data_IF_969354358118
#
_entry.id   IF_969354358118
#
_cell.length_a   1.000
_cell.length_b   1.000
_cell.length_c   1.000
_cell.angle_alpha   90.00
_cell.angle_beta   90.00
_cell.angle_gamma   90.00
#
_symmetry.space_group_name_H-M   'P 1'
#
loop_
_entity.id
_entity.type
_entity.pdbx_description
1 polymer ?
#
# COMPACT_ATOMS: atom_id res chain seq x y z
N UNK A 1 -27.65 -23.69 -42.20
CA UNK A 1 -28.90 -22.49 -42.25
C UNK A 1 -28.56 -22.37 -40.84
N UNK A 2 -28.50 -21.15 -40.16
CA UNK A 2 -29.00 -21.26 -38.98
C UNK A 2 -29.95 -21.50 -38.37
N UNK A 3 -30.38 -21.79 -37.63
CA UNK A 3 -31.59 -22.66 -37.08
C UNK A 3 -33.16 -21.71 -36.91
N UNK A 4 -33.70 -21.36 -37.12
CA UNK A 4 -34.71 -20.34 -37.32
C UNK A 4 -35.70 -19.62 -36.59
N UNK A 5 -35.33 -20.10 -35.38
CA UNK A 5 -35.36 -19.78 -34.19
C UNK A 5 -34.37 -18.79 -33.48
N UNK A 6 -35.04 -17.79 -32.82
CA UNK A 6 -34.30 -17.19 -31.14
C UNK A 6 -33.78 -18.80 -30.37
N UNK A 7 -33.37 -18.15 -29.45
CA UNK A 7 -32.71 -18.84 -28.06
C UNK A 7 -33.93 -19.03 -27.56
N UNK A 8 -34.60 -20.28 -26.97
CA UNK A 8 -35.38 -21.28 -26.29
C UNK A 8 -35.41 -20.23 -24.87
N UNK A 9 -35.69 -19.21 -24.17
CA UNK A 9 -35.71 -18.61 -22.98
C UNK A 9 -35.55 -19.70 -21.99
N UNK A 10 -36.25 -20.92 -22.11
CA UNK A 10 -35.89 -22.01 -21.16
C UNK A 10 -35.07 -22.42 -20.95
N UNK A 11 -34.57 -23.09 -22.08
CA UNK A 11 -32.88 -23.58 -22.08
C UNK A 11 -32.04 -23.21 -22.09
N UNK A 12 -31.97 -20.97 -22.18
CA UNK A 12 -30.98 -20.49 -22.00
C UNK A 12 -31.26 -20.55 -20.32
N UNK A 13 -32.28 -20.52 -19.53
CA UNK A 13 -32.52 -20.28 -18.16
C UNK A 13 -31.65 -21.46 -17.49
N UNK A 14 -31.89 -22.62 -18.13
CA UNK A 14 -31.30 -24.13 -17.57
C UNK A 14 -29.56 -23.81 -17.77
N UNK A 15 -29.32 -22.98 -18.59
CA UNK A 15 -28.11 -23.39 -19.32
C UNK A 15 -27.44 -22.46 -18.16
N UNK A 16 -27.70 -21.08 -17.59
CA UNK A 16 -27.06 -20.26 -17.34
C UNK A 16 -27.40 -20.61 -15.52
N UNK A 17 -28.69 -21.08 -15.41
CA UNK A 17 -28.78 -21.79 -13.64
C UNK A 17 -27.61 -22.79 -13.64
N UNK A 18 -27.28 -23.54 -14.22
CA UNK A 18 -25.98 -24.76 -13.90
C UNK A 18 -25.04 -23.85 -14.06
N UNK A 19 -24.75 -22.49 -14.66
CA UNK A 19 -23.09 -22.12 -14.54
C UNK A 19 -23.20 -21.30 -13.18
N UNK A 20 -24.31 -20.80 -12.91
CA UNK A 20 -24.23 -20.26 -11.54
C UNK A 20 -24.06 -21.33 -10.42
N UNK A 21 -24.77 -22.22 -10.61
CA UNK A 21 -24.39 -23.38 -9.54
C UNK A 21 -23.22 -24.05 -9.63
N UNK A 22 -22.21 -24.30 -10.24
CA UNK A 22 -21.19 -24.24 -10.30
C UNK A 22 -20.02 -23.39 -9.76
N UNK A 23 -20.61 -21.72 -10.12
CA UNK A 23 -19.88 -20.99 -9.95
C UNK A 23 -20.36 -20.44 -8.07
N UNK A 24 -21.13 -21.06 -7.53
CA UNK A 24 -21.46 -20.72 -5.72
C UNK A 24 -20.49 -21.92 -5.49
N UNK A 25 -20.60 -23.09 -5.94
CA UNK A 25 -19.60 -24.32 -5.52
C UNK A 25 -18.46 -24.10 -5.21
N UNK A 26 -17.62 -23.49 -6.27
CA UNK A 26 -16.03 -23.26 -6.12
C UNK A 26 -15.50 -22.32 -7.11
N UNK A 27 -14.55 -21.53 -6.63
CA UNK A 27 -13.86 -20.40 -7.45
C UNK A 27 -13.37 -21.41 -8.90
N UNK A 28 -12.69 -22.47 -8.17
CA UNK A 28 -11.46 -23.22 -9.07
C UNK A 28 -12.32 -22.94 -10.77
N UNK A 29 -13.62 -23.51 -10.73
CA UNK A 29 -14.47 -23.71 -11.99
C UNK A 29 -14.61 -22.38 -12.79
N UNK A 30 -14.28 -20.90 -12.06
CA UNK A 30 -14.72 -19.39 -12.61
C UNK A 30 -14.07 -19.21 -13.69
N UNK A 31 -12.96 -19.65 -14.12
CA UNK A 31 -12.33 -19.61 -16.02
C UNK A 31 -12.66 -20.19 -16.68
N UNK A 32 -13.25 -21.46 -16.66
CA UNK A 32 -13.80 -22.82 -17.19
C UNK A 32 -15.78 -21.96 -17.71
N UNK A 33 -16.15 -21.50 -16.39
CA UNK A 33 -17.35 -21.02 -16.24
C UNK A 33 -17.55 -19.44 -17.53
N UNK A 34 -16.58 -19.06 -16.92
CA UNK A 34 -16.71 -17.26 -18.17
C UNK A 34 -16.81 -18.00 -19.52
N UNK A 35 -15.71 -19.09 -19.61
CA UNK A 35 -15.94 -19.27 -21.30
C UNK A 35 -16.96 -19.85 -22.22
N UNK A 36 -17.50 -20.61 -20.97
CA UNK A 36 -18.73 -21.48 -21.30
C UNK A 36 -20.12 -20.23 -20.74
N UNK A 37 -20.65 -19.25 -20.61
CA UNK A 37 -21.16 -18.00 -20.30
C UNK A 37 -21.01 -17.12 -21.44
N UNK A 38 -19.91 -16.72 -22.30
CA UNK A 38 -19.58 -16.23 -22.90
C UNK A 38 -20.31 -16.96 -23.95
N UNK A 39 -19.94 -18.04 -24.31
CA UNK A 39 -20.27 -18.94 -25.61
C UNK A 39 -22.16 -18.89 -25.26
N UNK A 40 -22.85 -18.85 -24.51
CA UNK A 40 -24.07 -18.50 -24.68
C UNK A 40 -24.78 -17.33 -24.64
N UNK A 41 -23.70 -16.03 -24.12
CA UNK A 41 -24.15 -14.96 -24.72
C UNK A 41 -23.86 -14.30 -26.11
N UNK A 42 -22.71 -14.79 -26.53
CA UNK A 42 -22.27 -14.56 -28.26
C UNK A 42 -23.39 -15.48 -28.98
N UNK A 43 -23.98 -16.48 -28.24
CA UNK A 43 -24.63 -17.20 -29.59
C UNK A 43 -26.70 -16.50 -29.00
N UNK A 44 -26.58 -16.09 -27.92
CA UNK A 44 -27.97 -15.00 -28.12
C UNK A 44 -27.48 -13.74 -28.69
N UNK A 45 -26.24 -12.76 -28.85
CA UNK A 45 -26.21 -11.84 -29.40
C UNK A 45 -26.44 -11.75 -31.02
N UNK A 46 -26.46 -13.20 -31.33
CA UNK A 46 -26.71 -13.14 -33.06
C UNK A 46 -28.18 -13.17 -33.13
N UNK A 47 -29.06 -12.82 -32.45
CA UNK A 47 -30.71 -13.12 -33.07
C UNK A 47 -31.12 -11.51 -32.45
N UNK A 48 -31.08 -10.20 -33.28
CA UNK A 48 -31.43 -9.11 -33.69
C UNK A 48 -32.96 -9.48 -34.26
N UNK A 49 -33.60 -8.62 -34.04
CA UNK A 49 -35.14 -8.60 -34.59
C UNK A 49 -35.24 -7.09 -35.85
N UNK A 50 -35.35 -7.25 -36.87
CA UNK A 50 -35.01 -6.05 -37.77
C UNK A 50 -36.41 -5.85 -37.96
N UNK A 51 -37.49 -6.03 -37.26
CA UNK A 51 -39.15 -5.44 -37.68
C UNK A 51 -39.23 -3.99 -37.51
N UNK A 52 -37.96 -3.54 -37.00
CA UNK A 52 -38.13 -1.75 -36.33
C UNK A 52 -36.65 -1.15 -37.13
N UNK A 53 -36.98 0.02 -37.22
CA UNK A 53 -36.22 0.67 -38.02
C UNK A 53 -34.82 1.16 -37.11
N UNK A 54 -34.90 0.26 -36.26
CA UNK A 54 -33.41 0.29 -35.03
C UNK A 54 -33.63 -1.34 -34.79
N UNK A 55 -32.67 -2.07 -35.30
CA UNK A 55 -32.64 -3.63 -34.53
C UNK A 55 -32.73 -3.86 -33.12
N UNK A 56 -33.76 -4.47 -32.72
CA UNK A 56 -34.03 -4.60 -31.03
C UNK A 56 -33.16 -5.88 -31.14
N UNK A 57 -31.98 -5.99 -30.09
CA UNK A 57 -31.47 -7.27 -29.67
C UNK A 57 -32.04 -7.98 -28.98
N UNK A 58 -33.11 -9.31 -29.12
CA UNK A 58 -33.89 -10.07 -28.19
C UNK A 58 -33.30 -10.69 -27.49
N UNK A 59 -32.41 -11.24 -28.46
CA UNK A 59 -31.25 -12.20 -27.74
C UNK A 59 -30.43 -11.89 -26.51
N UNK A 60 -29.77 -10.50 -26.59
CA UNK A 60 -29.22 -10.44 -25.73
C UNK A 60 -30.00 -9.83 -24.61
N UNK A 61 -31.17 -9.09 -24.86
CA UNK A 61 -31.73 -8.67 -23.89
C UNK A 61 -32.64 -9.84 -23.04
N UNK A 62 -32.35 -10.86 -23.65
CA UNK A 62 -33.11 -12.35 -22.84
C UNK A 62 -31.83 -12.95 -22.29
N UNK A 63 -31.22 -13.17 -22.48
CA UNK A 63 -30.07 -13.68 -21.82
C UNK A 63 -29.39 -12.56 -20.81
N UNK A 64 -29.58 -11.50 -20.70
CA UNK A 64 -29.77 -10.56 -19.89
C UNK A 64 -31.02 -10.70 -18.55
N UNK A 65 -31.82 -10.55 -19.64
CA UNK A 65 -33.03 -10.97 -18.00
C UNK A 65 -32.56 -12.27 -17.52
N UNK A 66 -32.40 -13.32 -18.00
CA UNK A 66 -32.11 -14.19 -17.15
C UNK A 66 -30.94 -14.09 -16.57
N UNK A 67 -29.90 -13.66 -16.98
CA UNK A 67 -28.84 -13.31 -15.88
C UNK A 67 -29.16 -12.22 -14.91
N UNK A 68 -30.10 -11.50 -15.00
CA UNK A 68 -30.74 -10.23 -14.00
C UNK A 68 -31.43 -11.02 -12.94
N UNK A 69 -31.81 -12.21 -13.32
CA UNK A 69 -33.10 -13.19 -12.50
C UNK A 69 -32.65 -14.24 -11.96
N UNK A 70 -30.97 -14.57 -12.13
CA UNK A 70 -30.07 -15.35 -10.80
C UNK A 70 -29.37 -14.35 -10.44
N UNK A 71 -29.51 -13.37 -10.33
CA UNK A 71 -28.99 -12.15 -9.69
C UNK A 71 -29.77 -12.14 -8.30
N UNK A 72 -31.01 -12.18 -8.51
CA UNK A 72 -31.77 -11.92 -7.20
C UNK A 72 -31.93 -12.38 -6.31
N UNK A 73 -31.39 -13.83 -6.02
CA UNK A 73 -31.38 -14.39 -4.60
C UNK A 73 -30.07 -14.33 -4.15
N UNK A 74 -29.12 -14.02 -4.96
CA UNK A 74 -27.32 -13.34 -4.16
C UNK A 74 -27.98 -12.28 -3.95
N UNK A 75 -28.15 -11.01 -4.51
CA UNK A 75 -29.05 -9.58 -3.78
C UNK A 75 -29.20 -9.89 -2.38
N UNK A 76 -30.26 -10.86 -1.96
CA UNK A 76 -31.33 -11.33 -0.51
C UNK A 76 -30.14 -12.16 -0.06
N UNK A 77 -28.74 -12.13 0.07
CA UNK A 77 -28.01 -12.89 0.98
C UNK A 77 -27.34 -12.21 1.92
N UNK A 78 -26.93 -12.69 3.41
CA UNK A 78 -26.48 -12.02 3.97
C UNK A 78 -25.23 -11.73 3.84
N UNK A 79 -24.05 -10.92 4.51
CA UNK A 79 -22.98 -10.89 4.66
C UNK A 79 -22.53 -12.19 5.20
N UNK A 80 -21.58 -12.99 4.67
CA UNK A 80 -20.55 -14.16 5.00
C UNK A 80 -21.14 -15.48 4.40
N UNK A 81 -22.30 -15.44 3.58
CA UNK A 81 -22.80 -16.38 2.86
C UNK A 81 -21.99 -16.39 1.81
N UNK A 82 -20.81 -17.64 1.91
CA UNK A 82 -20.37 -17.87 0.99
C UNK A 82 -20.23 -18.46 -0.44
N UNK A 83 -21.87 -19.40 0.01
CA UNK A 83 -21.66 -19.24 -1.95
C UNK A 83 -22.48 -17.77 -2.68
N UNK A 84 -22.99 -16.95 -2.11
CA UNK A 84 -23.18 -15.41 -2.77
C UNK A 84 -21.98 -14.79 -2.82
N UNK A 85 -20.77 -14.38 -1.86
CA UNK A 85 -19.63 -14.19 -2.39
C UNK A 85 -19.31 -14.49 -3.48
N UNK A 86 -18.64 -16.17 -3.87
CA UNK A 86 -18.14 -16.63 -4.81
C UNK A 86 -19.38 -16.30 -5.94
N UNK A 87 -20.65 -15.94 -6.04
CA UNK A 87 -21.10 -15.39 -7.18
C UNK A 87 -20.99 -14.25 -7.01
N UNK A 88 -20.88 -13.29 -6.55
CA UNK A 88 -20.07 -11.92 -6.86
C UNK A 88 -19.28 -11.73 -7.14
N UNK A 89 -18.25 -12.27 -7.26
CA UNK A 89 -16.62 -12.96 -7.83
C UNK A 89 -16.79 -12.90 -9.03
N UNK A 90 -17.43 -14.31 -8.94
CA UNK A 90 -17.95 -14.75 -11.01
C UNK A 90 -18.11 -13.60 -11.68
N UNK A 91 -19.07 -12.86 -10.82
CA UNK A 91 -19.66 -11.61 -11.78
C UNK A 91 -18.17 -10.89 -12.21
N UNK A 92 -17.76 -10.20 -10.66
CA UNK A 92 -16.79 -9.46 -11.28
C UNK A 92 -15.56 -9.90 -12.56
N UNK A 93 -15.37 -11.10 -12.12
CA UNK A 93 -14.32 -11.59 -12.55
C UNK A 93 -14.99 -11.86 -14.50
N UNK A 94 -16.14 -12.44 -14.52
CA UNK A 94 -16.79 -11.90 -16.06
C UNK A 94 -16.57 -10.76 -17.01
N UNK A 95 -17.05 -9.92 -15.92
CA UNK A 95 -17.13 -8.64 -16.30
C UNK A 95 -15.36 -7.83 -17.52
N UNK A 96 -14.70 -8.64 -16.18
CA UNK A 96 -13.24 -8.37 -16.50
C UNK A 96 -12.90 -9.11 -17.81
N UNK A 97 -12.94 -10.01 -17.85
CA UNK A 97 -12.75 -11.19 -19.00
C UNK A 97 -13.59 -10.84 -19.80
N UNK A 98 -14.71 -10.33 -19.80
CA UNK A 98 -15.57 -9.85 -21.56
C UNK A 98 -15.04 -8.36 -21.72
N UNK A 99 -14.99 -7.46 -21.28
CA UNK A 99 -14.23 -6.23 -21.86
C UNK A 99 -12.74 -6.31 -22.12
N UNK A 100 -11.80 -7.05 -21.36
CA UNK A 100 -10.19 -7.75 -21.94
C UNK A 100 -10.49 -8.43 -23.60
N UNK A 101 -11.84 -8.95 -23.48
CA UNK A 101 -11.95 -9.81 -24.49
C UNK A 101 -12.27 -8.93 -26.11
N UNK A 102 -13.23 -8.12 -25.15
CA UNK A 102 -13.53 -7.19 -26.58
C UNK A 102 -12.56 -5.80 -26.56
N UNK A 103 -12.31 -5.36 -25.82
CA UNK A 103 -10.62 -4.40 -26.07
C UNK A 103 -9.78 -5.15 -27.31
N UNK A 104 -9.27 -6.42 -26.58
CA UNK A 104 -8.47 -7.27 -27.96
C UNK A 104 -9.43 -7.47 -29.31
N UNK A 105 -10.43 -7.55 -29.41
CA UNK A 105 -11.22 -7.69 -30.51
C UNK A 105 -11.28 -6.45 -31.43
N UNK A 106 -11.42 -5.19 -30.92
CA UNK A 106 -11.52 -3.99 -31.52
C UNK A 106 -10.21 -3.49 -31.84
N UNK A 107 -9.28 -3.91 -31.73
CA UNK A 107 -8.00 -3.42 -31.70
C UNK A 107 -7.40 -4.08 -33.78
N UNK A 108 -8.30 -4.84 -33.76
CA UNK A 108 -8.61 -5.61 -35.66
C UNK A 108 -9.41 -5.05 -36.27
N UNK A 109 -10.36 -4.32 -35.38
CA UNK A 109 -11.69 -3.11 -36.56
C UNK A 109 -10.95 -1.96 -37.00
N UNK A 110 -11.57 -1.44 -37.63
CA UNK A 110 -11.68 -0.09 -38.40
C UNK A 110 -11.97 0.89 -37.82
N UNK A 111 -11.64 2.23 -37.96
CA UNK A 111 -11.89 3.38 -36.81
C UNK A 111 -13.34 3.41 -36.97
N UNK A 112 -14.46 3.74 -38.24
CA UNK A 112 -15.37 4.14 -38.30
C UNK A 112 -16.45 3.23 -37.99
N UNK A 113 -16.14 1.86 -37.46
CA UNK A 113 -17.61 1.03 -36.53
C UNK A 113 -17.74 1.75 -35.15
N UNK A 114 -19.32 1.09 -35.38
CA UNK A 114 -19.57 1.02 -33.97
C UNK A 114 -18.99 1.29 -32.83
N UNK A 115 -18.71 2.05 -31.86
CA UNK A 115 -17.56 1.49 -30.66
C UNK A 115 -18.37 0.16 -29.38
N UNK A 116 -19.55 0.19 -29.96
CA UNK A 116 -20.44 -0.46 -28.88
C UNK A 116 -20.48 -1.63 -29.09
N UNK A 117 -20.03 -2.36 -28.66
CA UNK A 117 -19.36 -3.99 -28.66
C UNK A 117 -21.08 -4.82 -27.59
N UNK A 118 -20.94 -6.05 -27.31
CA UNK A 118 -21.48 -6.76 -26.53
C UNK A 118 -21.84 -6.55 -24.91
N UNK A 119 -19.99 -6.58 -25.09
CA UNK A 119 -19.51 -6.54 -23.40
C UNK A 119 -20.04 -5.07 -22.83
N UNK A 120 -19.77 -3.71 -23.90
CA UNK A 120 -20.13 -2.96 -23.31
C UNK A 120 -21.69 -2.33 -23.04
N UNK A 121 -22.55 -2.92 -23.76
CA UNK A 121 -24.13 -3.04 -23.73
C UNK A 121 -24.24 -3.83 -22.40
N UNK A 122 -24.01 -5.55 -22.23
CA UNK A 122 -23.72 -5.67 -20.97
C UNK A 122 -23.68 -5.37 -20.05
N UNK A 123 -22.55 -4.58 -19.93
CA UNK A 123 -22.02 -4.05 -18.72
C UNK A 123 -23.07 -2.50 -18.57
N UNK A 124 -23.22 -1.80 -18.93
CA UNK A 124 -24.25 -0.42 -18.97
C UNK A 124 -25.85 -1.50 -18.59
N UNK A 125 -25.93 -2.28 -19.08
CA UNK A 125 -27.66 -3.06 -18.40
C UNK A 125 -27.15 -3.28 -16.76
N UNK A 126 -26.05 -4.56 -16.44
CA UNK A 126 -25.56 -4.14 -14.88
C UNK A 126 -25.49 -2.96 -14.53
N UNK A 127 -25.10 -2.06 -14.67
CA UNK A 127 -24.61 -1.30 -13.39
C UNK A 127 -26.37 -0.39 -13.69
N UNK A 128 -27.15 0.24 -14.80
CA UNK A 128 -27.87 0.53 -14.54
C UNK A 128 -29.07 -0.09 -13.68
N UNK A 129 -28.84 -1.72 -13.57
CA UNK A 129 -29.94 -2.59 -12.42
C UNK A 129 -29.09 -2.87 -11.17
N UNK A 130 -27.67 -2.56 -10.98
CA UNK A 130 -27.30 -2.44 -9.93
C UNK A 130 -27.49 -1.38 -8.86
N UNK A 131 -27.73 0.36 -9.66
CA UNK A 131 -28.40 1.68 -9.31
C UNK A 131 -29.66 1.53 -8.62
N UNK A 132 -30.49 0.75 -9.14
CA UNK A 132 -31.87 0.86 -8.91
C UNK A 132 -32.36 0.71 -7.06
N UNK A 133 -31.00 -0.55 -6.69
CA UNK A 133 -30.80 -1.31 -5.13
C UNK A 133 -29.56 -0.44 -4.01
N UNK A 134 -29.16 0.66 -4.81
CA UNK A 134 -28.29 1.67 -3.72
C UNK A 134 -28.89 2.29 -2.49
N UNK A 135 -30.52 2.67 -2.93
CA UNK A 135 -31.21 3.06 -1.71
C UNK A 135 -32.48 1.86 -1.71
N UNK A 136 -31.85 0.52 -1.66
CA UNK A 136 -32.77 -0.87 -1.18
C UNK A 136 -32.91 -0.71 0.23
N UNK A 137 -34.19 -0.80 0.92
CA UNK A 137 -34.59 -0.76 2.30
C UNK A 137 -33.86 -1.98 3.11
N UNK A 138 -33.61 -2.76 2.04
CA UNK A 138 -32.87 -3.85 2.76
C UNK A 138 -31.49 -3.66 2.86
N UNK A 139 -30.55 -3.88 3.93
CA UNK A 139 -29.33 -3.80 3.91
C UNK A 139 -28.48 -4.83 3.25
N UNK A 140 -29.01 -6.15 3.33
CA UNK A 140 -28.67 -6.93 2.96
C UNK A 140 -27.95 -6.89 1.02
N UNK A 141 -29.46 -5.96 0.40
CA UNK A 141 -29.58 -5.63 -1.05
C UNK A 141 -28.21 -4.52 -1.28
N UNK A 142 -28.30 -3.77 -0.43
CA UNK A 142 -27.66 -2.68 -0.37
C UNK A 142 -25.95 -3.16 -0.31
N UNK A 143 -26.03 -4.00 0.59
CA UNK A 143 -24.30 -4.73 0.46
C UNK A 143 -24.08 -5.57 -0.95
N UNK A 144 -24.94 -6.40 -1.04
CA UNK A 144 -24.52 -7.08 -2.11
C UNK A 144 -24.18 -6.06 -3.46
N UNK A 145 -24.62 -5.38 -3.41
CA UNK A 145 -25.22 -4.58 -4.98
C UNK A 145 -23.55 -3.82 -4.79
N UNK A 146 -23.26 -3.02 -3.58
CA UNK A 146 -22.40 -2.45 -3.62
C UNK A 146 -20.90 -3.56 -3.35
N UNK A 147 -21.11 -4.70 -3.40
CA UNK A 147 -20.61 -5.86 -3.42
C UNK A 147 -19.51 -5.38 -5.10
N UNK A 148 -20.84 -5.56 -5.55
CA UNK A 148 -20.54 -6.12 -7.07
C UNK A 148 -19.83 -5.45 -8.11
N UNK A 149 -20.36 -4.02 -7.55
CA UNK A 149 -20.10 -3.08 -7.97
C UNK A 149 -18.33 -2.60 -7.28
N UNK A 150 -18.04 -2.92 -6.03
CA UNK A 150 -16.40 -2.85 -5.91
C UNK A 150 -15.67 -4.07 -6.21
N UNK A 151 -16.21 -5.37 -6.98
CA UNK A 151 -15.56 -5.83 -7.86
C UNK A 151 -15.82 -5.77 -9.60
N UNK A 152 -16.63 -5.33 -9.77
CA UNK A 152 -16.50 -4.91 -11.17
C UNK A 152 -15.73 -3.55 -11.75
N UNK A 153 -15.90 -2.24 -10.55
CA UNK A 153 -15.50 -0.97 -11.19
C UNK A 153 -14.48 -0.86 -11.75
N UNK A 154 -13.18 -1.48 -11.62
CA UNK A 154 -11.75 -1.61 -12.06
C UNK A 154 -12.17 -2.27 -13.75
N UNK A 155 -12.62 -2.77 -14.20
CA UNK A 155 -12.64 -3.36 -15.20
C UNK A 155 -14.09 -3.35 -16.42
N UNK A 156 -14.73 -1.72 -15.87
CA UNK A 156 -15.89 -1.51 -17.11
C UNK A 156 -15.67 -1.69 -18.37
N UNK A 157 -14.42 -1.29 -18.98
CA UNK A 157 -14.13 -1.03 -19.97
C UNK A 157 -14.81 0.17 -20.40
N UNK A 158 -14.96 0.81 -21.86
CA UNK A 158 -15.62 1.71 -22.44
C UNK A 158 -16.80 1.91 -22.02
N UNK A 159 -17.58 2.84 -20.76
CA UNK A 159 -18.83 3.04 -20.44
C UNK A 159 -19.38 4.78 -21.08
N UNK A 160 -20.45 4.77 -20.76
CA UNK A 160 -21.34 6.01 -21.19
C UNK A 160 -20.85 6.82 -19.72
N UNK A 161 -20.48 8.40 -20.09
CA UNK A 161 -19.91 9.20 -18.74
C UNK A 161 -21.25 9.16 -17.62
N UNK A 162 -22.13 9.26 -18.48
CA UNK A 162 -23.48 9.61 -17.59
C UNK A 162 -23.31 8.48 -16.64
N UNK A 163 -23.82 7.12 -16.91
CA UNK A 163 -23.74 5.73 -16.27
C UNK A 163 -22.25 5.85 -15.26
N UNK A 164 -21.18 6.38 -15.37
CA UNK A 164 -20.40 6.80 -14.47
C UNK A 164 -20.14 7.67 -13.52
N UNK A 165 -21.09 8.75 -14.26
CA UNK A 165 -21.24 9.83 -13.19
C UNK A 165 -22.80 10.17 -12.35
N UNK A 166 -23.28 8.70 -12.64
CA UNK A 166 -24.62 8.48 -11.69
C UNK A 166 -23.95 7.69 -11.34
N UNK A 167 -23.69 6.38 -10.81
CA UNK A 167 -22.24 5.52 -9.92
C UNK A 167 -21.59 6.30 -9.19
N UNK A 168 -20.94 7.50 -9.56
CA UNK A 168 -20.14 7.98 -8.78
C UNK A 168 -21.27 9.10 -7.57
N UNK A 169 -21.82 9.37 -8.07
CA UNK A 169 -22.72 10.51 -6.97
C UNK A 169 -23.72 9.16 -6.12
N UNK A 170 -24.20 8.04 -6.44
CA UNK A 170 -25.11 7.11 -5.88
C UNK A 170 -23.78 6.61 -4.71
N UNK A 171 -22.48 6.78 -4.79
CA UNK A 171 -21.62 5.53 -3.56
C UNK A 171 -21.04 6.89 -3.19
N UNK A 172 -21.09 8.37 -3.61
CA UNK A 172 -21.22 9.13 -2.63
C UNK A 172 -22.28 9.66 -1.15
N UNK A 173 -23.25 9.22 -2.11
CA UNK A 173 -24.40 9.65 -1.20
C UNK A 173 -24.89 8.32 -0.15
N UNK A 174 -24.00 7.29 -0.48
CA UNK A 174 -24.43 5.65 0.21
C UNK A 174 -22.74 5.70 1.20
N UNK A 175 -21.54 6.59 1.23
CA UNK A 175 -20.57 6.55 2.17
C UNK A 175 -20.73 7.22 3.57
N UNK A 176 -22.29 7.45 3.71
CA UNK A 176 -22.39 7.74 5.21
C UNK A 176 -23.68 6.52 5.71
N UNK A 177 -23.83 5.35 4.62
CA UNK A 177 -24.89 4.39 4.94
C UNK A 177 -25.23 4.05 6.78
N UNK A 178 -25.92 3.66 7.21
CA UNK A 178 -26.00 3.38 8.66
C UNK A 178 -25.29 1.89 9.21
N UNK A 179 -25.48 0.84 8.04
CA UNK A 179 -24.18 -0.71 8.19
C UNK A 179 -23.17 0.06 7.75
N UNK A 180 -22.09 -0.71 8.75
CA UNK A 180 -20.79 -0.37 8.64
C UNK A 180 -20.55 -1.10 7.29
N UNK A 181 -20.96 -2.52 7.38
CA UNK A 181 -20.49 -3.33 5.98
C UNK A 181 -20.81 -3.00 4.61
N UNK A 182 -22.10 -1.94 4.18
CA UNK A 182 -22.15 -0.94 3.28
C UNK A 182 -21.21 -0.34 3.41
N UNK A 183 -21.06 0.26 3.88
CA UNK A 183 -19.73 1.65 4.08
C UNK A 183 -18.69 0.89 3.52
N UNK A 184 -18.04 -0.30 4.36
CA UNK A 184 -16.67 -0.91 3.68
C UNK A 184 -17.21 -1.10 2.41
N UNK A 185 -18.01 -1.65 1.73
CA UNK A 185 -17.94 -1.63 0.13
C UNK A 185 -18.00 -0.57 -0.58
N UNK A 186 -18.43 0.73 -0.22
CA UNK A 186 -18.30 2.02 -0.62
C UNK A 186 -17.03 2.20 -0.59
N UNK A 187 -16.74 2.21 0.38
CA UNK A 187 -15.13 2.56 0.33
C UNK A 187 -14.31 2.12 -0.56
N UNK A 188 -14.38 0.77 -0.89
CA UNK A 188 -13.76 0.15 -1.54
C UNK A 188 -14.01 0.10 -2.86
N UNK A 189 -15.36 0.03 -3.44
CA UNK A 189 -15.63 1.22 -4.69
C UNK A 189 -15.00 2.46 -4.91
N UNK A 190 -15.32 3.50 -4.16
CA UNK A 190 -15.06 4.50 -4.62
C UNK A 190 -12.93 4.77 -4.36
N UNK A 191 -12.56 4.05 -3.73
CA UNK A 191 -10.86 3.86 -3.67
C UNK A 191 -10.67 3.59 -5.19
N UNK A 192 -11.12 2.96 -6.11
CA UNK A 192 -11.16 2.56 -7.20
C UNK A 192 -11.36 3.82 -8.42
N UNK A 193 -12.69 4.24 -7.82
CA UNK A 193 -12.93 5.68 -8.96
C UNK A 193 -11.90 6.43 -8.65
N UNK A 194 -11.19 7.02 -7.47
CA UNK A 194 -10.34 7.98 -6.48
C UNK A 194 -9.18 7.48 -7.97
N UNK A 195 -8.61 6.32 -8.50
CA UNK A 195 -7.48 6.12 -9.32
C UNK A 195 -7.96 6.25 -10.62
N UNK A 196 -8.89 6.67 -11.56
CA UNK A 196 -9.34 7.33 -12.77
C UNK A 196 -10.07 8.82 -12.57
N UNK A 197 -9.77 9.60 -11.52
CA UNK A 197 -10.44 10.88 -11.39
C UNK A 197 -9.47 11.40 -11.59
N UNK A 198 -9.30 12.48 -12.97
CA UNK A 198 -8.14 13.98 -12.97
C UNK A 198 -8.61 14.41 -11.43
N UNK A 199 -7.80 15.19 -10.58
CA UNK A 199 -7.92 16.24 -9.70
C UNK A 199 -8.00 17.48 -10.37
N UNK A 200 -7.72 17.79 -11.96
CA UNK A 200 -7.95 18.76 -12.72
C UNK A 200 -8.86 19.59 -13.41
N UNK A 201 -10.29 18.27 -13.54
CA UNK A 201 -11.29 18.38 -13.77
C UNK A 201 -12.23 18.90 -12.83
N UNK A 202 -12.46 19.12 -11.56
CA UNK A 202 -13.10 19.33 -10.32
C UNK A 202 -13.06 20.91 -9.95
N UNK A 203 -13.94 21.47 -10.14
CA UNK A 203 -13.85 23.25 -9.54
C UNK A 203 -14.09 22.70 -7.85
N UNK A 204 -13.15 24.01 -7.64
CA UNK A 204 -12.66 24.36 -6.29
C UNK A 204 -13.63 23.52 -4.85
N UNK A 205 -14.94 23.99 -5.10
CA UNK A 205 -15.71 23.55 -3.99
C UNK A 205 -16.16 22.09 -4.30
N UNK A 206 -15.86 21.04 -5.08
CA UNK A 206 -16.83 19.76 -5.31
C UNK A 206 -15.34 18.56 -4.44
N UNK A 207 -16.70 17.95 -3.84
CA UNK A 207 -15.61 17.22 -2.90
C UNK A 207 -15.07 15.81 -3.93
N UNK A 208 -13.84 16.17 -3.78
CA UNK A 208 -13.13 14.73 -4.82
C UNK A 208 -13.08 13.11 -3.82
N UNK A 209 -13.48 12.52 -4.41
CA UNK A 209 -13.23 11.16 -3.77
C UNK A 209 -12.08 10.99 -2.78
N UNK A 210 -10.84 11.31 -3.17
CA UNK A 210 -9.72 11.75 -2.25
C UNK A 210 -9.97 11.74 -0.88
N UNK A 211 -10.69 13.26 -0.98
CA UNK A 211 -11.08 13.86 0.34
C UNK A 211 -11.76 12.76 1.18
N UNK A 212 -13.09 12.35 0.36
CA UNK A 212 -13.77 11.66 0.82
C UNK A 212 -13.82 9.71 1.75
N UNK A 213 -12.20 9.50 1.13
CA UNK A 213 -11.75 8.12 1.41
C UNK A 213 -10.68 8.90 2.93
N UNK A 214 -10.26 10.14 2.43
CA UNK A 214 -9.31 10.39 3.93
C UNK A 214 -10.38 10.99 4.94
N UNK A 215 -11.72 11.24 4.74
CA UNK A 215 -12.33 11.51 5.78
C UNK A 215 -12.87 10.36 6.49
N UNK A 216 -13.11 9.10 5.76
CA UNK A 216 -13.82 7.87 6.28
C UNK A 216 -12.64 7.12 7.16
N UNK A 217 -10.96 7.48 6.47
CA UNK A 217 -10.37 6.69 7.06
C UNK A 217 -10.23 7.33 9.00
N UNK A 218 -10.36 8.84 8.80
CA UNK A 218 -9.91 9.40 9.60
C UNK A 218 -10.76 9.61 11.01
N UNK A 219 -12.40 9.25 10.13
CA UNK A 219 -13.53 10.05 11.32
C UNK A 219 -14.83 8.57 11.12
N UNK A 220 -14.59 7.64 10.90
CA UNK A 220 -15.78 6.48 10.55
C UNK A 220 -15.31 5.75 11.90
N UNK A 221 -16.79 5.99 12.54
CA UNK A 221 -17.00 5.14 14.11
C UNK A 221 -16.72 3.66 13.98
N UNK A 222 -16.45 2.96 12.59
CA UNK A 222 -16.10 1.55 12.34
C UNK A 222 -15.00 1.27 12.23
N UNK A 223 -14.27 0.32 13.04
CA UNK A 223 -13.10 0.11 12.62
C UNK A 223 -12.87 -0.44 11.52
N UNK A 224 -13.59 -1.86 10.94
CA UNK A 224 -14.04 -2.05 9.66
C UNK A 224 -13.92 -1.48 8.30
N UNK A 225 -14.68 -0.51 8.50
CA UNK A 225 -14.36 0.89 7.80
C UNK A 225 -13.45 1.71 7.70
N UNK A 226 -12.98 2.25 8.78
CA UNK A 226 -11.22 2.99 8.37
C UNK A 226 -10.18 2.01 8.12
N UNK A 227 -10.36 0.48 8.83
CA UNK A 227 -9.66 -0.42 7.90
C UNK A 227 -9.39 -0.75 6.61
N UNK A 228 -10.38 -0.38 6.06
CA UNK A 228 -10.86 -0.36 4.58
C UNK A 228 -10.81 0.54 3.77
N UNK A 229 -10.50 1.28 4.16
CA UNK A 229 -10.58 2.99 4.12
C UNK A 229 -8.77 2.67 3.75
N UNK A 230 -7.88 2.56 4.99
CA UNK A 230 -6.57 2.24 5.28
C UNK A 230 -6.05 1.41 3.98
N UNK A 231 -6.07 0.84 3.63
CA UNK A 231 -5.70 -0.48 2.84
C UNK A 231 -6.17 -0.09 1.45
N UNK A 232 -6.93 0.60 0.89
CA UNK A 232 -7.33 0.66 -0.71
C UNK A 232 -6.84 1.95 -0.49
N UNK A 233 -6.97 3.10 0.17
CA UNK A 233 -6.74 4.44 -0.70
C UNK A 233 -5.13 4.45 -0.69
N UNK A 234 -5.29 5.24 -2.37
CA UNK A 234 -3.92 5.28 -3.30
C UNK A 234 -3.07 6.22 -2.00
N UNK A 235 -1.46 5.76 -1.60
CA UNK A 235 -0.80 6.52 -0.74
C UNK A 235 -0.11 7.28 -1.94
N UNK A 236 -0.38 8.82 -1.50
CA UNK A 236 0.53 10.16 -1.95
C UNK A 236 0.83 11.25 -0.83
N UNK A 237 1.36 12.12 -1.04
CA UNK A 237 1.65 13.32 -0.29
C UNK A 237 0.42 13.86 0.17
N UNK A 238 -0.65 13.46 -0.49
CA UNK A 238 -2.17 14.01 0.05
C UNK A 238 -2.77 12.86 1.22
N UNK A 239 -2.19 11.99 1.14
CA UNK A 239 -3.29 11.22 1.86
C UNK A 239 -2.24 10.23 3.07
N UNK A 240 -0.90 10.81 2.79
CA UNK A 240 -0.24 10.13 3.62
C UNK A 240 -0.15 10.53 5.14
N UNK A 241 -0.45 11.94 5.53
CA UNK A 241 -0.48 12.54 6.99
C UNK A 241 -1.89 11.59 7.95
N UNK A 242 -2.72 11.42 7.02
CA UNK A 242 -3.92 10.65 8.04
C UNK A 242 -3.78 8.85 8.06
N UNK A 243 -2.87 8.97 7.06
CA UNK A 243 -2.61 7.38 7.08
C UNK A 243 -1.52 7.32 7.95
N UNK A 244 -0.26 8.18 8.45
CA UNK A 244 0.62 8.51 9.53
C UNK A 244 -0.11 8.70 10.87
N UNK A 245 -1.62 9.49 11.09
CA UNK A 245 -2.18 9.30 12.22
C UNK A 245 -2.71 7.59 13.08
N UNK A 246 -2.81 6.90 11.95
CA UNK A 246 -3.54 5.67 12.62
C UNK A 246 -2.61 4.76 13.02
N UNK A 247 -1.50 5.58 13.05
CA UNK A 247 -0.25 4.93 13.85
C UNK A 247 -0.79 4.84 15.61
N UNK A 248 -2.01 5.69 15.76
CA UNK A 248 -2.55 5.44 16.90
C UNK A 248 -3.77 5.61 17.44
N UNK A 249 -4.30 4.33 16.05
CA UNK A 249 -5.57 4.05 15.98
C UNK A 249 -5.90 3.20 16.94
N UNK A 250 -7.09 3.28 17.55
CA UNK A 250 -7.70 2.75 18.85
C UNK A 250 -8.32 1.14 18.49
N UNK A 251 -8.10 0.88 17.22
CA UNK A 251 -8.08 -0.77 16.60
C UNK A 251 -6.68 -1.07 16.45
N UNK A 252 -6.51 -1.79 17.05
CA UNK A 252 -5.12 -2.51 16.96
C UNK A 252 -4.67 -3.55 15.85
N UNK A 253 -5.67 -4.03 14.98
CA UNK A 253 -5.38 -4.49 13.54
C UNK A 253 -5.20 -3.41 12.49
N UNK A 254 -5.80 -2.23 12.98
CA UNK A 254 -5.57 -1.28 11.68
C UNK A 254 -4.13 -0.70 12.24
N UNK A 255 -3.26 -0.31 13.29
CA UNK A 255 -2.21 0.45 14.12
C UNK A 255 -1.49 -1.13 12.91
N UNK A 256 -1.49 -2.43 13.55
CA UNK A 256 -0.58 -3.37 12.93
C UNK A 256 -0.43 -3.57 11.20
N UNK A 257 -1.57 -3.28 10.88
CA UNK A 257 -2.02 -3.72 9.48
C UNK A 257 -1.04 -1.85 8.21
N UNK A 258 -0.71 -0.71 9.14
CA UNK A 258 -0.68 0.37 8.61
C UNK A 258 0.97 -0.34 8.66
N UNK A 259 2.33 -0.95 9.53
CA UNK A 259 2.99 -1.34 9.28
C UNK A 259 3.16 -1.97 8.75
N UNK A 260 2.37 -3.07 8.39
CA UNK A 260 3.01 -5.02 8.11
C UNK A 260 2.51 -4.46 6.47
N UNK A 261 1.82 -3.90 5.85
CA UNK A 261 0.98 -3.83 4.18
C UNK A 261 0.85 -2.55 3.72
N UNK A 262 0.56 -1.24 4.21
CA UNK A 262 0.12 -0.10 3.89
C UNK A 262 1.97 0.51 3.71
N UNK A 263 2.56 0.48 4.73
CA UNK A 263 3.89 1.43 4.70
C UNK A 263 4.95 0.12 3.91
N UNK A 264 4.84 -0.58 4.24
CA UNK A 264 6.37 -2.10 3.60
C UNK A 264 5.84 -1.48 2.05
N UNK A 265 3.99 -1.82 1.68
CA UNK A 265 4.33 -1.81 -0.09
C UNK A 265 4.28 0.02 -0.93
N UNK A 266 4.16 0.80 0.56
CA UNK A 266 4.52 2.23 -0.27
C UNK A 266 6.09 2.73 0.26
N UNK A 267 7.02 1.38 0.73
CA UNK A 267 8.37 2.02 1.51
C UNK A 267 9.07 1.87 -0.12
N UNK A 268 8.59 1.26 -1.29
CA UNK A 268 9.66 1.26 -2.78
C UNK A 268 8.87 2.43 -3.61
N UNK A 269 8.30 3.05 -3.42
CA UNK A 269 8.04 4.34 -3.88
C UNK A 269 7.39 5.26 -3.22
N UNK A 270 6.42 5.91 -2.71
CA UNK A 270 5.90 6.78 -1.97
C UNK A 270 6.25 7.40 -0.54
N UNK A 271 6.68 6.52 0.29
CA UNK A 271 6.81 6.27 2.06
C UNK A 271 8.33 5.88 2.08
N UNK A 272 8.88 5.66 0.87
CA UNK A 272 10.43 5.48 0.95
C UNK A 272 11.21 6.06 2.09
N UNK A 273 11.64 5.14 2.99
CA UNK A 273 12.89 6.26 4.23
C UNK A 273 13.06 7.43 3.87
N UNK A 274 13.47 7.99 2.58
CA UNK A 274 14.10 9.08 2.12
C UNK A 274 13.06 10.38 1.77
N UNK A 275 11.63 9.96 1.23
CA UNK A 275 11.10 10.63 1.35
C UNK A 275 9.38 10.90 2.16
N UNK A 276 9.91 10.22 3.76
CA UNK A 276 9.67 10.61 4.42
C UNK A 276 10.45 12.27 4.91
N UNK A 277 9.59 12.87 6.05
CA UNK A 277 10.62 13.89 6.88
C UNK A 277 11.32 12.87 8.27
N UNK A 278 11.92 13.67 8.45
CA UNK A 278 13.02 12.77 10.10
C UNK A 278 11.41 12.89 10.67
N UNK A 279 10.64 13.92 10.88
CA UNK A 279 9.66 13.88 12.21
C UNK A 279 8.91 12.77 11.70
N UNK A 280 8.40 12.35 10.74
CA UNK A 280 7.79 11.35 10.19
C UNK A 280 7.95 10.27 10.48
N UNK A 281 9.33 9.75 10.31
CA UNK A 281 10.11 8.52 10.20
C UNK A 281 10.45 8.70 12.00
N UNK A 282 10.48 9.55 12.42
CA UNK A 282 10.29 9.73 13.89
C UNK A 282 9.13 8.97 14.86
N UNK A 283 7.92 9.82 14.30
CA UNK A 283 6.84 9.60 14.70
C UNK A 283 6.67 7.80 14.81
N UNK A 284 6.96 7.06 13.28
CA UNK A 284 7.00 5.97 12.81
C UNK A 284 7.58 4.73 13.98
N UNK A 285 8.61 5.52 14.45
CA UNK A 285 9.66 4.61 15.09
C UNK A 285 8.74 4.55 16.46
N UNK A 286 8.32 5.74 17.00
CA UNK A 286 8.17 6.06 18.35
C UNK A 286 6.56 5.80 18.84
N UNK A 287 6.10 5.80 18.03
CA UNK A 287 4.25 4.84 17.99
C UNK A 287 4.64 3.39 17.96
N UNK A 288 5.62 3.00 16.56
CA UNK A 288 5.55 1.25 16.11
C UNK A 288 6.26 0.76 17.40
N UNK A 289 7.50 1.08 17.33
CA UNK A 289 8.12 0.48 18.49
C UNK A 289 8.02 0.36 20.15
N UNK A 290 7.11 1.77 20.37
CA UNK A 290 6.46 2.28 21.47
C UNK A 290 4.91 1.66 21.90
N UNK A 291 4.75 1.07 21.04
CA UNK A 291 3.18 0.49 21.21
C UNK A 291 3.32 -0.83 22.15
N UNK A 292 1.99 -0.51 22.62
CA UNK A 292 1.65 -1.28 23.72
C UNK A 292 1.27 -2.65 23.36
N UNK A 293 1.30 -3.32 22.85
CA UNK A 293 0.69 -4.62 21.38
C UNK A 293 2.19 -5.34 20.71
N UNK A 294 2.37 -6.45 21.30
CA UNK A 294 3.47 -7.14 20.55
C UNK A 294 3.74 -7.14 19.11
N UNK A 295 2.06 -7.29 18.41
CA UNK A 295 2.12 -7.84 17.21
C UNK A 295 2.17 -6.68 16.50
N UNK A 296 2.05 -5.03 17.09
CA UNK A 296 2.45 -3.49 16.19
C UNK A 296 4.06 -3.71 16.34
N UNK A 297 4.49 -3.83 17.75
CA UNK A 297 5.89 -3.37 17.34
C UNK A 297 6.62 -4.41 16.36
N UNK A 298 6.13 -5.33 16.56
CA UNK A 298 6.92 -7.00 15.29
C UNK A 298 6.80 -6.32 13.92
N UNK A 299 5.62 -5.59 13.31
CA UNK A 299 5.39 -5.29 12.37
C UNK A 299 6.43 -3.90 11.96
N UNK A 300 6.30 -3.14 12.91
CA UNK A 300 7.12 -2.09 13.44
C UNK A 300 8.77 -2.05 12.92
N UNK A 301 8.86 -2.95 13.66
CA UNK A 301 10.20 -3.62 13.48
C UNK A 301 10.88 -4.16 12.49
N UNK A 302 9.99 -4.93 11.54
CA UNK A 302 10.12 -5.06 10.40
C UNK A 302 10.20 -4.07 9.19
N UNK A 303 9.44 -3.23 9.38
CA UNK A 303 9.28 -1.60 8.41
C UNK A 303 10.82 -1.16 8.86
N UNK A 304 11.01 -0.97 10.16
CA UNK A 304 12.60 0.05 10.27
C UNK A 304 13.54 -1.30 10.07
N UNK A 305 13.83 -2.13 10.18
CA UNK A 305 14.40 -3.27 9.02
C UNK A 305 14.94 -3.20 7.78
N UNK A 306 13.78 -2.85 7.01
CA UNK A 306 14.07 -2.83 5.60
C UNK A 306 14.37 -1.36 5.12
N UNK A 307 14.53 -0.34 6.14
CA UNK A 307 15.19 0.87 5.73
C UNK A 307 16.57 0.88 6.00
N UNK A 308 17.38 0.04 6.27
CA UNK A 308 18.70 -0.68 6.35
C UNK A 308 19.31 -1.25 5.29
N UNK A 309 18.62 -1.74 4.63
CA UNK A 309 18.75 -2.00 3.10
C UNK A 309 18.87 -0.99 2.18
N UNK A 310 17.96 -0.21 2.25
CA UNK A 310 17.97 1.25 1.69
C UNK A 310 19.29 2.03 1.43
N UNK A 311 19.91 1.54 2.99
CA UNK A 311 21.21 2.50 2.89
C UNK A 311 22.38 1.64 2.01
N UNK A 312 21.90 -0.08 2.28
CA UNK A 312 22.95 -1.07 1.93
C UNK A 312 22.87 -0.75 0.26
N UNK A 313 21.94 -0.06 -0.43
CA UNK A 313 21.53 0.21 -1.80
C UNK A 313 22.49 1.27 -2.23
N UNK A 314 22.13 2.19 -1.20
CA UNK A 314 23.01 3.21 -1.97
C UNK A 314 24.53 3.67 -1.78
N UNK A 315 24.85 3.08 -0.65
CA UNK A 315 26.42 2.50 -0.56
C UNK A 315 27.07 1.93 -1.82
N UNK A 316 25.97 0.94 -2.02
CA UNK A 316 26.55 0.21 -3.81
C UNK A 316 26.85 1.04 -4.81
N UNK A 317 25.68 1.71 -4.79
CA UNK A 317 25.62 2.74 -5.98
C UNK A 317 26.88 4.09 -5.97
N UNK A 318 27.48 4.07 -4.72
CA UNK A 318 28.52 5.01 -4.19
C UNK A 318 29.83 4.36 -4.67
N UNK A 319 29.74 3.44 -4.07
CA UNK A 319 31.46 2.41 -4.53
C UNK A 319 31.20 1.95 -6.08
N UNK A 320 30.01 1.56 -6.81
CA UNK A 320 30.29 1.60 -8.40
C UNK A 320 30.63 2.99 -8.96
N UNK A 321 30.25 4.50 -8.51
CA UNK A 321 30.50 5.40 -9.10
C UNK A 321 31.86 5.68 -9.08
N UNK A 322 32.38 5.74 -7.42
CA UNK A 322 33.43 5.64 -7.40
C UNK A 322 34.45 4.91 -8.11
N UNK A 323 34.25 3.42 -8.58
CA UNK A 323 34.63 2.52 -9.00
C UNK A 323 35.09 3.25 -10.82
N UNK A 324 34.12 3.91 -11.37
CA UNK A 324 34.12 4.66 -12.68
C UNK A 324 35.20 5.74 -12.58
N UNK A 325 34.91 6.60 -11.36
CA UNK A 325 35.88 7.23 -11.15
C UNK A 325 37.55 7.33 -10.78
N UNK A 326 37.39 5.76 -10.63
CA UNK A 326 38.98 5.43 -10.17
C UNK A 326 39.94 5.13 -11.39
N UNK A 327 40.45 6.21 -12.29
CA UNK A 327 41.83 5.95 -12.67
C UNK A 327 42.73 6.59 -12.16
N UNK A 328 42.52 6.95 -10.91
CA UNK A 328 43.47 7.34 -10.24
C UNK A 328 44.01 6.78 -9.05
N UNK A 329 44.95 6.39 -8.90
CA UNK A 329 45.72 5.65 -7.66
C UNK A 329 44.97 5.06 -6.20
N UNK A 330 44.39 3.89 -6.50
CA UNK A 330 43.86 3.27 -4.62
C UNK A 330 45.33 2.81 -3.96
N UNK A 331 46.33 2.70 -4.71
CA UNK A 331 47.60 2.03 -3.66
C UNK A 331 48.63 2.68 -3.08
N UNK A 332 48.20 4.15 -2.33
CA UNK A 332 48.56 4.58 -1.70
C UNK A 332 47.82 4.41 -0.15
N UNK A 333 46.53 3.82 -0.02
CA UNK A 333 45.30 4.07 1.24
C UNK A 333 45.33 2.65 1.89
N UNK A 334 45.92 1.55 1.27
CA UNK A 334 46.42 0.43 1.80
C UNK A 334 46.97 0.07 2.91
N UNK A 335 48.24 1.17 3.57
CA UNK A 335 49.40 1.09 4.20
C UNK A 335 48.57 1.16 5.81
N UNK A 336 47.27 1.51 6.29
CA UNK A 336 47.13 1.81 7.55
C UNK A 336 45.76 1.03 8.02
N UNK A 337 45.04 0.01 7.96
CA UNK A 337 44.30 -0.12 8.24
C UNK A 337 44.08 -1.44 8.71
N UNK A 338 43.67 -1.62 9.66
CA UNK A 338 43.64 -2.57 10.74
C UNK A 338 41.87 -3.58 11.10
N UNK A 339 41.04 -3.13 10.12
CA UNK A 339 39.79 -3.17 10.32
C UNK A 339 38.97 -4.01 9.00
N UNK A 340 38.32 -5.41 8.46
CA UNK A 340 38.13 -6.07 7.67
C UNK A 340 37.07 -5.08 6.81
N UNK A 341 37.15 -5.29 5.58
CA UNK A 341 36.57 -4.35 4.90
C UNK A 341 35.09 -4.78 5.12
N UNK A 342 34.01 -6.11 5.59
CA UNK A 342 32.89 -6.41 5.96
C UNK A 342 32.77 -5.18 7.60
N UNK A 343 33.38 -4.94 8.55
CA UNK A 343 33.61 -4.65 9.07
C UNK A 343 33.29 -2.94 8.68
N UNK A 344 33.98 -2.02 7.89
CA UNK A 344 33.82 -1.05 7.05
C UNK A 344 32.42 -1.22 6.62
N UNK A 345 32.02 -1.89 5.80
CA UNK A 345 30.79 -1.54 5.47
C UNK A 345 29.48 -2.07 6.52
N UNK A 346 29.52 -2.71 7.58
CA UNK A 346 28.69 -2.85 8.25
C UNK A 346 28.57 -1.25 8.56
N UNK A 347 29.66 -0.76 9.48
CA UNK A 347 29.61 0.92 9.93
C UNK A 347 28.79 2.21 9.37
N UNK A 348 29.81 1.70 7.62
CA UNK A 348 29.15 2.43 7.21
C UNK A 348 27.34 2.64 6.62
N UNK A 349 26.75 1.53 6.83
CA UNK A 349 25.42 1.19 6.32
C UNK A 349 24.48 1.64 7.60
N UNK A 350 25.33 1.22 9.13
CA UNK A 350 24.63 2.21 9.73
C UNK A 350 24.83 3.09 10.08
N UNK A 351 25.64 3.64 9.91
CA UNK A 351 26.16 5.31 9.70
C UNK A 351 24.87 5.95 8.67
N UNK A 352 24.29 5.56 7.82
CA UNK A 352 23.68 6.23 6.57
C UNK A 352 22.29 5.53 7.49
N UNK A 353 22.08 4.59 8.15
CA UNK A 353 20.60 4.34 8.70
C UNK A 353 20.55 5.21 9.47
N UNK A 354 21.65 6.06 10.53
CA UNK A 354 21.50 6.67 11.58
C UNK A 354 21.27 8.02 10.74
N UNK A 355 22.06 8.59 9.54
CA UNK A 355 21.66 10.05 9.19
C UNK A 355 20.16 10.28 9.01
N UNK A 356 19.04 9.12 8.77
CA UNK A 356 17.79 9.05 8.58
C UNK A 356 17.07 9.96 9.49
N UNK A 357 17.69 10.18 11.11
CA UNK A 357 17.32 10.85 12.60
C UNK A 357 17.36 11.83 12.76
N UNK A 358 16.96 12.73 13.80
CA UNK A 358 17.79 13.88 14.22
C UNK A 358 18.35 13.30 15.64
N UNK A 359 19.67 12.84 15.60
CA UNK A 359 20.12 12.69 17.13
C UNK A 359 20.40 13.71 17.79
N UNK A 360 20.09 15.34 17.81
CA UNK A 360 20.36 15.80 18.21
C UNK A 360 18.77 16.13 19.13
N UNK A 361 18.10 14.94 19.48
CA UNK A 361 16.19 15.41 19.91
C UNK A 361 16.33 14.39 20.93
N UNK A 362 16.10 15.73 21.87
CA UNK A 362 15.94 15.66 23.56
C UNK A 362 15.01 14.60 24.30
N UNK A 363 14.63 14.27 25.29
CA UNK A 363 13.82 13.45 25.64
C UNK A 363 14.17 13.07 27.14
N UNK A 364 13.13 13.34 27.96
CA UNK A 364 13.53 12.77 29.30
C UNK A 364 12.85 11.39 30.13
N UNK A 365 14.09 11.28 30.44
CA UNK A 365 14.01 9.74 30.53
C UNK A 365 13.59 9.36 32.27
N UNK A 366 13.31 8.18 32.48
CA UNK A 366 12.53 8.09 33.79
C UNK A 366 12.99 8.62 35.00
N UNK A 367 14.08 8.71 35.34
CA UNK A 367 15.07 9.45 36.58
C UNK A 367 15.60 10.71 36.18
N UNK A 368 14.61 11.37 34.80
CA UNK A 368 14.81 12.78 34.81
C UNK A 368 16.33 13.39 33.85
N UNK A 369 17.16 12.16 33.59
CA UNK A 369 18.06 12.07 32.93
C UNK A 369 17.66 12.94 31.09
N UNK A 370 18.62 13.38 30.78
CA UNK A 370 18.61 14.56 29.40
C UNK A 370 18.84 13.01 28.16
N UNK A 371 17.69 12.56 27.49
CA UNK A 371 18.44 11.65 26.46
C UNK A 371 18.12 12.47 25.47
N UNK A 372 19.78 12.18 24.72
CA UNK A 372 19.84 12.63 23.29
C UNK A 372 19.68 11.47 22.33
N UNK A 373 18.80 11.90 21.28
CA UNK A 373 18.35 10.72 20.23
C UNK A 373 17.82 9.23 20.28
N UNK A 374 16.94 9.55 21.86
CA UNK A 374 16.20 8.80 21.96
C UNK A 374 15.61 7.40 20.94
N UNK A 375 15.03 8.09 19.91
CA UNK A 375 14.11 7.55 18.70
C UNK A 375 15.34 6.53 18.03
N UNK A 376 16.27 7.34 17.63
CA UNK A 376 17.48 6.67 16.86
C UNK A 376 18.27 5.88 17.70
N UNK A 377 18.45 5.63 18.74
CA UNK A 377 18.51 5.02 19.70
C UNK A 377 17.52 3.29 20.13
N UNK A 378 16.37 3.80 20.22
CA UNK A 378 15.35 2.20 19.55
C UNK A 378 14.95 1.95 18.70
N UNK A 379 15.36 2.55 17.41
CA UNK A 379 15.58 2.40 16.13
C UNK A 379 16.72 1.36 16.01
N UNK A 380 18.04 1.83 16.28
CA UNK A 380 19.06 1.03 16.03
C UNK A 380 19.08 -0.27 16.85
N UNK A 381 18.58 -0.39 18.51
CA UNK A 381 17.95 -1.18 19.07
C UNK A 381 17.61 -2.68 18.71
N UNK A 382 16.59 -2.06 17.69
CA UNK A 382 15.44 -3.02 16.96
C UNK A 382 16.43 -3.66 15.58
N UNK A 383 17.00 -2.78 14.92
CA UNK A 383 17.82 -3.32 14.20
C UNK A 383 18.79 -4.28 14.77
N UNK A 384 19.45 -4.27 15.59
CA UNK A 384 20.25 -5.32 16.73
C UNK A 384 19.70 -6.69 16.82
N UNK A 385 18.35 -6.17 17.10
CA UNK A 385 17.43 -7.67 17.59
C UNK A 385 16.81 -8.23 16.08
N UNK A 386 17.05 -7.83 14.83
CA UNK A 386 16.43 -7.93 14.11
C UNK A 386 17.73 -8.32 12.70
N UNK A 387 18.97 -7.91 12.80
CA UNK A 387 20.23 -8.59 12.05
C UNK A 387 21.47 -8.75 12.99
N UNK A 388 21.31 -9.82 13.58
CA UNK A 388 22.26 -10.26 14.41
C UNK A 388 23.78 -9.92 13.83
N UNK A 389 23.97 -10.53 12.49
CA UNK A 389 24.78 -10.59 11.48
C UNK A 389 25.64 -9.53 11.53
N UNK A 390 25.11 -8.01 11.92
CA UNK A 390 25.33 -6.76 12.07
C UNK A 390 26.16 -6.26 13.37
N UNK A 391 25.84 -7.14 14.44
CA UNK A 391 26.33 -6.69 15.72
C UNK A 391 27.32 -7.16 15.83
N UNK A 392 27.55 -8.66 15.29
CA UNK A 392 28.84 -9.81 15.67
C UNK A 392 30.13 -8.85 14.74
N UNK A 393 29.76 -7.89 13.37
CA UNK A 393 31.34 -7.63 12.98
C UNK A 393 31.41 -6.57 12.90
N UNK A 394 30.82 -5.83 14.29
CA UNK A 394 31.47 -4.41 14.72
C UNK A 394 32.46 -4.11 15.13
N UNK A 395 33.32 -3.59 14.92
CA UNK A 395 34.50 -3.36 15.79
C UNK A 395 35.24 -1.61 15.90
N UNK A 396 35.28 -1.08 16.64
CA UNK A 396 35.42 0.66 16.21
C UNK A 396 36.88 0.50 17.39
N UNK A 397 38.31 0.58 16.13
CA UNK A 397 39.22 0.70 16.54
C UNK A 397 39.94 2.18 16.52
N UNK A 398 41.25 2.00 16.67
CA UNK A 398 41.87 3.59 16.52
C UNK A 398 41.54 4.24 15.38
N UNK A 399 41.50 3.99 13.77
CA UNK A 399 40.98 4.14 12.63
C UNK A 399 39.67 5.12 12.74
N UNK A 400 38.76 4.22 13.38
CA UNK A 400 37.47 4.48 13.78
C UNK A 400 37.00 5.96 14.51
N UNK A 401 38.04 5.62 15.51
CA UNK A 401 38.18 7.06 16.78
C UNK A 401 38.77 8.26 15.94
N UNK A 402 39.60 7.97 14.83
CA UNK A 402 40.30 9.21 14.32
C UNK A 402 39.83 10.01 13.92
N UNK A 403 39.14 9.77 12.91
CA UNK A 403 38.05 10.36 12.17
C UNK A 403 36.45 10.20 12.42
N UNK A 404 35.53 10.79 13.86
CA UNK A 404 34.85 11.08 14.50
C UNK A 404 33.49 11.40 13.51
N UNK A 405 32.35 10.78 13.03
CA UNK A 405 31.55 11.41 12.97
C UNK A 405 30.27 11.30 14.07
N UNK A 406 29.04 12.46 14.02
CA UNK A 406 28.25 12.37 14.84
C UNK A 406 27.68 10.68 14.71
N UNK A 407 27.07 10.19 13.79
CA UNK A 407 26.21 8.91 13.71
C UNK A 407 27.36 7.72 14.01
N UNK A 408 28.74 7.81 13.53
CA UNK A 408 29.56 6.70 14.16
C UNK A 408 29.90 6.84 15.78
N UNK A 409 30.23 7.75 16.68
CA UNK A 409 29.87 8.07 17.74
C UNK A 409 28.76 7.63 18.12
N UNK A 410 27.28 7.76 17.75
CA UNK A 410 26.17 7.49 18.36
C UNK A 410 25.95 6.40 18.03
N UNK A 411 26.59 5.31 17.39
CA UNK A 411 26.58 4.40 17.06
C UNK A 411 27.10 3.10 17.68
N UNK A 412 28.20 3.80 18.34
CA UNK A 412 29.74 3.05 19.39
C UNK A 412 28.57 3.36 21.03
N UNK A 413 28.27 4.52 20.57
CA UNK A 413 27.68 4.81 22.46
C UNK A 413 26.22 4.09 22.47
N UNK A 414 25.42 3.51 21.87
CA UNK A 414 24.20 2.98 21.75
C UNK A 414 24.45 1.17 21.58
N UNK A 415 25.63 0.92 20.88
CA UNK A 415 26.02 -0.10 21.12
C UNK A 415 26.80 -0.61 22.35
N UNK A 416 27.62 0.44 22.95
CA UNK A 416 28.04 -0.18 23.90
C UNK A 416 26.96 0.21 24.69
N UNK A 417 25.93 0.88 25.31
CA UNK A 417 24.83 0.52 26.48
C UNK A 417 24.39 -0.86 26.20
N UNK A 418 24.11 -1.03 24.94
CA UNK A 418 23.36 -2.68 24.80
C UNK A 418 24.19 -3.55 25.11
N UNK A 419 25.21 -3.43 25.02
CA UNK A 419 26.13 -4.60 25.44
C UNK A 419 26.23 -4.64 26.84
N UNK A 420 26.68 -3.55 27.56
CA UNK A 420 26.65 -3.17 29.11
C UNK A 420 25.25 -4.02 29.39
N UNK A 421 23.82 -3.47 29.29
CA UNK A 421 22.63 -3.70 29.86
C UNK A 421 22.33 -5.62 29.50
N UNK A 422 22.54 -5.63 28.74
CA UNK A 422 22.65 -7.13 28.03
C UNK A 422 23.55 -8.12 29.02
N UNK A 423 25.15 -7.68 29.05
CA UNK A 423 26.36 -8.20 29.84
C UNK A 423 26.80 -9.21 28.28
N UNK A 424 26.51 -8.61 27.38
CA UNK A 424 27.00 -9.73 25.89
C UNK A 424 28.24 -9.12 25.79
N UNK A 425 28.85 -10.15 25.41
CA UNK A 425 30.74 -10.58 25.41
C UNK A 425 30.92 -9.98 24.18
N UNK A 426 30.59 -9.63 23.36
CA UNK A 426 30.60 -9.02 22.27
C UNK A 426 31.31 -7.48 22.28
N UNK A 427 31.46 -7.13 23.53
CA UNK A 427 32.02 -5.99 23.76
C UNK A 427 33.79 -5.93 23.98
N UNK A 428 33.84 -7.01 24.05
CA UNK A 428 35.17 -6.87 24.36
C UNK A 428 35.81 -7.96 23.06
N UNK A 429 34.72 -8.26 22.15
CA UNK A 429 35.86 -8.09 20.96
C UNK A 429 35.61 -7.00 19.98
N UNK A 430 34.58 -6.07 20.80
CA UNK A 430 34.03 -4.99 19.38
C UNK A 430 35.54 -3.44 19.39
N UNK A 431 36.46 -4.12 20.64
CA UNK A 431 37.73 -3.14 20.37
C UNK A 431 37.35 -1.76 20.76
N UNK A 432 36.73 -1.75 21.86
CA UNK A 432 36.00 -0.37 22.94
C UNK A 432 37.62 0.10 23.24
N UNK A 433 38.11 1.41 23.55
CA UNK A 433 39.34 1.68 23.88
C UNK A 433 38.99 1.89 25.23
N UNK A 434 40.36 1.85 25.78
CA UNK A 434 40.33 1.54 27.94
C UNK A 434 39.91 3.22 27.92
N UNK A 435 39.50 3.38 29.05
CA UNK A 435 39.11 4.61 29.93
C UNK A 435 40.23 5.85 29.35
N UNK A 436 41.46 5.71 29.38
CA UNK A 436 42.50 6.26 28.84
C UNK A 436 42.56 7.18 27.92
N UNK A 437 42.17 5.91 27.14
CA UNK A 437 42.25 5.98 25.08
C UNK A 437 41.01 6.49 24.87
N UNK A 438 39.66 6.84 25.73
CA UNK A 438 38.51 7.34 25.35
C UNK A 438 38.53 8.83 26.08
N UNK A 439 39.42 9.04 27.02
CA UNK A 439 39.72 10.65 27.44
C UNK A 439 40.78 11.37 26.44
N UNK A 440 41.66 10.61 25.90
CA UNK A 440 42.53 11.23 24.88
C UNK A 440 41.92 11.90 23.66
N UNK A 441 40.68 11.23 23.33
CA UNK A 441 39.83 11.40 22.31
C UNK A 441 38.99 12.28 22.31
N UNK A 442 38.14 12.37 23.37
CA UNK A 442 37.46 13.56 24.05
C UNK A 442 38.03 14.00 24.59
N UNK A 443 39.61 14.37 24.68
CA UNK A 443 40.27 15.56 24.70
C UNK A 443 40.35 16.35 23.61
N UNK A 444 40.88 15.59 22.77
CA UNK A 444 41.37 15.79 21.26
C UNK A 444 39.62 16.62 20.39
N UNK A 445 38.85 15.97 20.53
CA UNK A 445 37.59 16.58 20.15
C UNK A 445 37.24 18.06 20.62
N UNK A 446 37.16 18.19 21.91
CA UNK A 446 37.35 18.81 22.96
C UNK A 446 38.32 20.23 22.52
N UNK A 447 39.24 19.95 21.79
CA UNK A 447 40.44 20.94 21.26
C UNK A 447 40.45 21.60 20.39
N UNK A 448 39.87 20.06 18.86
CA UNK A 448 39.05 21.03 18.10
C UNK A 448 37.93 21.88 18.48
N UNK A 449 36.65 21.30 18.82
CA UNK A 449 35.61 22.31 18.89
C UNK A 449 35.78 23.41 19.44
N UNK A 450 36.93 23.07 20.96
CA UNK A 450 37.32 24.98 21.19
C UNK A 450 37.98 25.79 20.03
N UNK A 451 38.87 25.47 19.18
CA UNK A 451 39.48 26.20 17.87
C UNK A 451 38.18 26.70 17.22
N UNK A 452 37.82 26.00 16.76
CA UNK A 452 36.45 26.25 15.67
C UNK A 452 35.51 27.30 16.29
N UNK A 453 35.06 27.23 17.40
CA UNK A 453 34.60 28.50 18.54
C UNK A 453 35.58 29.78 18.41
N UNK A 454 36.93 29.52 18.44
CA UNK A 454 37.79 30.78 18.71
C UNK A 454 37.56 31.49 17.23
N UNK A 455 37.86 30.79 16.06
CA UNK A 455 37.64 30.78 14.78
C UNK A 455 36.48 31.65 14.12
N UNK A 456 35.11 31.21 14.48
CA UNK A 456 34.04 31.48 14.29
C UNK A 456 33.96 33.08 15.11
N UNK A 457 34.11 32.82 16.37
CA UNK A 457 34.32 34.67 16.92
C UNK A 457 35.19 35.73 16.15
N UNK A 458 36.23 35.04 15.83
CA UNK A 458 36.98 35.99 14.86
C UNK A 458 36.44 36.47 13.52
N UNK A 459 35.22 35.67 12.88
CA UNK A 459 35.31 35.94 11.73
C UNK A 459 33.92 36.38 11.71
N UNK A 460 32.93 36.85 12.79
CA UNK A 460 31.96 37.68 12.59
C UNK A 460 32.11 39.44 12.50
N UNK A 461 31.34 39.74 11.73
CA UNK A 461 31.54 41.00 11.12
C UNK A 461 30.92 41.92 12.02
N UNK A 462 31.93 43.14 12.74
CA UNK A 462 31.82 44.00 13.69
C UNK A 462 30.34 44.83 13.55
#
# INVERSE_FOLDING_TARGET
MPSSNPPSTVDLKTAVAHIFDEAQTSVANHQRNWVSFHALHSDASKWPDYRSQRPYLVGEHTFEAVFLDMLLPVLSAKKGATAADRVVRFIGGYIRWINDKAAEDMHDRSEDEDSSTTASRFTARLLKFLLRGFQSKNKDVRYRILFIVAETVAYLGEIDDRIYADMREALLDRIHDKEAMVRVQVVTALSKFASLEDPSEFVEDERTVMQVLIDSLSSDPSPEVRRAAMLNIPVSPASLPALLERTRDTDTTIRRLLYSSVLTRAATNTATPQSLTVSQRELLVRNGLGDRENTVRVAAAALVGTWVDVGEVEIKVDEELVSRLADVDLALIEKTATSSEETKKIIRTLTTFLQMFNLRETSIGTDGEVLYGKVAADALNCVFETRSDMIEGLRFDDTFFANPSPEGIFLARVFVDRCVSMKARELEDAGIPVVTRCAYWLQNSYNTLAADYEETLRSEPR
#
